data_IF_114721925447
#
_entry.id   IF_114721925447
#
_cell.length_a   1.000
_cell.length_b   1.000
_cell.length_c   1.000
_cell.angle_alpha   90.00
_cell.angle_beta   90.00
_cell.angle_gamma   90.00
#
_symmetry.space_group_name_H-M   'P 1'
#
loop_
_entity.id
_entity.type
_entity.pdbx_description
1 polymer ?
#
# COMPACT_ATOMS: atom_id res chain seq x y z
N UNK A 1 -21.63 -50.01 9.38
CA UNK A 1 -20.99 -49.21 8.08
C UNK A 1 -21.27 -47.76 8.42
N UNK A 2 -20.44 -47.37 8.81
CA UNK A 2 -20.30 -45.13 9.86
C UNK A 2 -19.86 -44.83 8.37
N UNK A 3 -20.96 -43.71 8.12
CA UNK A 3 -21.06 -42.01 7.05
C UNK A 3 -19.16 -42.30 7.14
N UNK A 4 -18.93 -41.83 6.51
CA UNK A 4 -17.45 -41.24 6.57
C UNK A 4 -17.27 -39.55 6.61
N UNK A 5 -17.23 -39.37 7.91
CA UNK A 5 -17.61 -37.66 8.25
C UNK A 5 -15.80 -37.08 7.61
N UNK A 6 -16.12 -36.38 6.22
CA UNK A 6 -15.60 -35.67 5.76
C UNK A 6 -14.96 -34.55 6.57
N UNK A 7 -13.69 -34.43 6.69
CA UNK A 7 -13.29 -32.68 7.74
C UNK A 7 -13.88 -31.99 6.95
N UNK A 8 -14.33 -30.67 7.53
CA UNK A 8 -14.57 -29.87 6.92
C UNK A 8 -13.29 -28.80 6.51
N UNK A 9 -14.05 -28.88 4.87
CA UNK A 9 -13.05 -28.11 3.98
C UNK A 9 -12.12 -26.75 5.01
N UNK A 10 -10.76 -26.83 5.00
CA UNK A 10 -10.42 -25.62 5.60
C UNK A 10 -10.28 -24.24 5.01
N UNK A 11 -11.79 -24.01 4.41
CA UNK A 11 -11.65 -22.63 4.35
C UNK A 11 -10.73 -21.85 5.11
N UNK A 12 -9.26 -21.84 4.50
CA UNK A 12 -7.89 -20.65 4.86
C UNK A 12 -9.14 -19.39 4.70
N UNK A 13 -9.61 -18.96 5.19
CA UNK A 13 -9.96 -17.92 5.72
C UNK A 13 -8.60 -16.92 5.64
N UNK A 14 -8.22 -17.04 4.57
CA UNK A 14 -6.69 -15.95 4.83
C UNK A 14 -6.95 -15.01 5.09
N UNK A 15 -6.43 -14.65 6.44
CA UNK A 15 -6.17 -13.79 6.98
C UNK A 15 -5.99 -12.44 6.43
N UNK A 16 -6.68 -11.31 6.25
CA UNK A 16 -6.64 -10.54 5.13
C UNK A 16 -5.26 -9.69 5.61
N UNK A 17 -4.66 -10.15 4.73
CA UNK A 17 -2.95 -10.16 4.24
C UNK A 17 -2.78 -8.68 5.47
N UNK A 18 -1.90 -8.58 6.25
CA UNK A 18 -1.80 -8.29 7.67
C UNK A 18 -1.43 -7.02 7.24
N UNK A 19 -2.11 -5.59 7.47
CA UNK A 19 -2.56 -4.19 5.97
C UNK A 19 -0.55 -4.10 5.88
N UNK A 20 -0.39 -4.62 5.06
CA UNK A 20 1.13 -4.30 4.99
C UNK A 20 1.44 -3.26 4.49
N UNK A 21 2.69 -2.71 5.67
CA UNK A 21 2.60 -1.38 5.44
C UNK A 21 2.79 -0.83 4.11
N UNK A 22 2.27 0.15 3.44
CA UNK A 22 3.01 1.07 2.68
C UNK A 22 3.56 1.52 2.92
N UNK A 23 5.24 1.56 1.62
CA UNK A 23 6.40 1.83 1.80
C UNK A 23 6.92 2.94 0.38
N UNK A 24 7.79 3.98 0.63
CA UNK A 24 8.65 4.47 -0.38
C UNK A 24 8.98 3.79 -0.98
N UNK A 25 9.66 3.77 -2.02
CA UNK A 25 10.87 3.40 -2.79
C UNK A 25 10.73 4.51 -3.91
N UNK A 26 12.20 3.99 -4.44
CA UNK A 26 12.77 5.29 -5.74
C UNK A 26 12.58 4.31 -7.19
N UNK A 27 11.88 4.73 -8.08
CA UNK A 27 12.07 4.64 -9.05
C UNK A 27 12.87 5.53 -10.34
N UNK A 28 14.22 4.99 -10.31
CA UNK A 28 15.39 5.90 -10.82
C UNK A 28 15.19 7.38 -10.24
N UNK A 29 14.75 8.25 -10.47
CA UNK A 29 14.80 9.81 -9.55
C UNK A 29 12.94 10.02 -9.03
N UNK A 30 12.46 9.33 -8.97
CA UNK A 30 11.28 9.41 -9.06
C UNK A 30 10.22 8.34 -7.95
N UNK A 31 9.95 9.05 -6.80
CA UNK A 31 9.10 8.21 -5.76
C UNK A 31 8.00 7.50 -6.17
N UNK A 32 7.77 6.03 -5.30
CA UNK A 32 6.70 4.93 -6.18
C UNK A 32 6.61 4.53 -4.82
N UNK A 33 5.33 4.29 -4.45
CA UNK A 33 4.49 3.65 -3.51
C UNK A 33 4.54 2.07 -3.89
N UNK A 34 4.86 1.02 -2.68
CA UNK A 34 4.93 -0.12 -2.73
C UNK A 34 4.17 -0.46 -1.45
N UNK A 35 3.34 -1.87 -2.05
CA UNK A 35 2.66 -2.21 -1.21
C UNK A 35 2.66 -3.56 -1.43
N UNK A 36 2.29 -4.86 -1.12
CA UNK A 36 2.51 -6.33 -0.68
C UNK A 36 3.93 -6.48 -1.24
N UNK A 37 4.63 -6.06 -1.62
CA UNK A 37 6.30 -6.32 -1.98
C UNK A 37 5.93 -6.34 -3.51
N UNK A 38 4.63 -4.93 -4.13
CA UNK A 38 4.78 -5.09 -5.42
C UNK A 38 4.70 -3.29 -5.32
N UNK A 39 4.91 -2.36 -6.87
CA UNK A 39 4.38 -1.06 -7.26
C UNK A 39 3.58 -1.25 -7.42
N UNK A 40 2.91 0.37 -6.53
CA UNK A 40 1.70 0.72 -7.12
C UNK A 40 1.33 1.66 -7.95
N UNK A 41 0.19 1.64 -8.80
CA UNK A 41 -0.11 2.41 -10.10
C UNK A 41 -0.71 4.15 -9.36
N UNK A 42 0.13 5.04 -9.87
CA UNK A 42 -1.12 6.12 -10.04
C UNK A 42 -2.53 6.14 -10.47
N UNK A 43 -3.60 6.21 -9.39
CA UNK A 43 -4.53 6.51 -10.53
C UNK A 43 -5.03 7.90 -10.52
N UNK A 44 -5.51 8.74 -9.43
CA UNK A 44 -6.05 10.19 -10.07
C UNK A 44 -5.36 10.62 -8.32
N UNK A 45 -5.67 12.05 -8.35
CA UNK A 45 -6.38 13.35 -7.18
C UNK A 45 -4.58 12.96 -5.81
N UNK A 46 -3.44 12.16 -6.40
CA UNK A 46 -2.84 12.02 -5.61
C UNK A 46 -3.13 10.45 -4.89
N UNK A 47 -3.92 9.73 -5.31
CA UNK A 47 -4.32 8.32 -4.72
C UNK A 47 -3.51 7.42 -5.61
N UNK A 48 -3.33 6.27 -4.81
CA UNK A 48 -2.05 5.13 -5.06
C UNK A 48 -2.90 3.66 -5.04
N UNK A 49 -2.99 2.63 -5.63
CA UNK A 49 -3.52 1.60 -5.81
C UNK A 49 -2.63 0.51 -6.27
N UNK A 50 -2.86 -0.57 -4.99
CA UNK A 50 -1.90 -1.75 -5.30
C UNK A 50 -2.45 -2.84 -5.94
N UNK A 51 -1.77 -3.44 -7.17
CA UNK A 51 -1.95 -4.00 -7.57
C UNK A 51 -2.01 -5.46 -7.72
N UNK A 52 -2.09 -5.97 -6.86
CA UNK A 52 -2.41 -6.74 -6.50
C UNK A 52 -3.13 -7.66 -5.42
N UNK A 53 -3.63 -6.34 -4.34
CA UNK A 53 -4.76 -6.25 -3.17
C UNK A 53 -5.53 -5.33 -3.62
N UNK A 54 -5.62 -4.42 -4.50
CA UNK A 54 -6.51 -3.58 -4.71
C UNK A 54 -6.62 -2.61 -3.08
N UNK A 55 -5.83 -2.23 -2.48
CA UNK A 55 -5.57 -1.49 -1.50
C UNK A 55 -5.54 -0.26 -1.73
N UNK A 56 -5.68 0.91 -1.08
CA UNK A 56 -5.98 2.55 -1.64
C UNK A 56 -4.94 3.27 -0.76
N UNK A 57 -4.11 3.92 -0.57
CA UNK A 57 -3.42 5.16 -0.14
C UNK A 57 -3.47 6.50 -0.76
N UNK A 58 -3.38 7.52 -0.15
CA UNK A 58 -3.40 8.91 -0.34
C UNK A 58 -1.59 9.39 -0.63
N UNK A 59 -1.16 10.01 -0.93
CA UNK A 59 -0.20 10.22 -1.47
C UNK A 59 0.67 10.63 0.29
N UNK A 60 -0.48 11.61 0.57
CA UNK A 60 -0.02 12.43 2.20
C UNK A 60 0.10 11.35 3.31
N UNK A 61 -0.63 10.42 2.85
CA UNK A 61 -0.79 8.83 4.23
C UNK A 61 1.14 7.77 3.89
N UNK A 62 1.05 8.15 2.87
CA UNK A 62 2.62 7.38 2.55
C UNK A 62 3.48 7.66 3.17
N UNK A 63 3.96 6.53 4.11
CA UNK A 63 5.33 6.24 4.56
C UNK A 63 6.64 7.37 3.98
N UNK A 64 7.47 8.41 4.22
CA UNK A 64 8.60 8.91 3.89
C UNK A 64 8.33 9.63 2.32
N UNK A 65 7.28 9.78 2.18
CA UNK A 65 6.87 10.48 0.82
C UNK A 65 7.03 11.68 1.12
N UNK A 66 7.72 12.35 -0.37
CA UNK A 66 8.39 13.44 -0.89
C UNK A 66 7.85 14.49 -0.23
N UNK A 67 7.44 14.82 0.98
CA UNK A 67 6.52 16.35 0.89
C UNK A 67 7.35 17.38 -0.19
N UNK A 68 6.46 18.28 -0.72
CA UNK A 68 7.11 19.41 -1.72
C UNK A 68 7.57 20.60 -0.55
N UNK A 69 8.88 21.06 -0.08
CA UNK A 69 9.62 21.66 0.04
C UNK A 69 8.71 22.98 0.36
N UNK A 70 7.39 23.21 1.18
CA UNK A 70 7.12 24.44 1.85
C UNK A 70 8.74 25.57 1.55
N UNK A 71 8.31 26.23 0.58
CA UNK A 71 9.58 26.99 0.38
C UNK A 71 9.39 28.05 1.75
N UNK A 72 10.10 27.78 2.57
CA UNK A 72 10.27 28.76 3.41
C UNK A 72 10.58 29.89 3.21
N UNK A 73 9.12 30.99 2.74
CA UNK A 73 9.31 32.38 2.55
C UNK A 73 9.74 33.32 3.59
N UNK A 74 11.18 33.63 3.06
CA UNK A 74 12.22 34.25 4.10
C UNK A 74 11.49 34.81 5.03
N UNK A 75 11.59 35.08 6.43
CA UNK A 75 11.04 35.74 7.28
C UNK A 75 12.85 36.44 7.18
N UNK A 76 12.66 37.58 6.89
CA UNK A 76 14.17 38.53 7.10
C UNK A 76 13.19 39.70 7.27
N UNK A 77 13.53 39.58 8.88
CA UNK A 77 13.76 41.21 9.64
C UNK A 77 15.12 41.14 10.61
#
# INVERSE_FOLDING_TARGET
>A
MGPATLPPMSETNAAPPSRADWKTTSLGSQPIPVHCGRLAYDIDLGEWECAWCDDRIHVRDIPDWPRPARTAAAVRS
#
